data_IF_553669105140
#
_entry.id   IF_553669105140
#
_cell.length_a   1.000
_cell.length_b   1.000
_cell.length_c   1.000
_cell.angle_alpha   90.00
_cell.angle_beta   90.00
_cell.angle_gamma   90.00
#
_symmetry.space_group_name_H-M   'P 1'
#
loop_
_entity.id
_entity.type
_entity.pdbx_description
1 polymer ?
#
# COMPACT_ATOMS: atom_id res chain seq x y z
N UNK A 1 -2.49 16.38 -19.45
CA UNK A 1 -3.41 15.32 -19.83
C UNK A 1 -2.60 14.22 -19.28
N UNK A 2 -1.76 13.85 -17.83
CA UNK A 2 -1.78 12.64 -17.44
C UNK A 2 -2.04 11.22 -17.92
N UNK A 3 -1.53 10.66 -18.51
CA UNK A 3 -2.78 9.56 -19.01
C UNK A 3 -1.77 8.02 -17.59
N UNK A 4 -3.43 8.27 -16.66
CA UNK A 4 -2.74 7.27 -16.09
C UNK A 4 -2.02 5.67 -16.89
N UNK A 5 -0.89 5.16 -15.90
CA UNK A 5 -0.40 3.95 -17.09
C UNK A 5 -1.27 2.84 -16.54
N UNK A 6 -1.51 2.46 -17.57
CA UNK A 6 -2.37 1.08 -17.66
C UNK A 6 -2.56 0.04 -16.55
N UNK A 7 -3.08 -0.27 -15.65
CA UNK A 7 -2.77 -1.00 -14.78
C UNK A 7 -2.22 -0.49 -13.67
N UNK A 8 -1.93 0.42 -13.27
CA UNK A 8 -1.90 0.98 -11.98
C UNK A 8 -3.23 0.59 -10.57
N UNK A 9 -4.41 0.86 -10.81
CA UNK A 9 -5.08 0.10 -9.78
C UNK A 9 -4.66 -1.57 -9.55
N UNK A 10 -4.62 -2.18 -11.06
CA UNK A 10 -4.29 -3.76 -10.55
C UNK A 10 -3.06 -3.95 -9.69
N UNK A 11 -1.63 -2.64 -10.18
CA UNK A 11 -0.62 -3.33 -9.48
C UNK A 11 -0.81 -2.61 -8.31
N UNK A 12 -1.50 -1.15 -7.40
CA UNK A 12 -2.22 -1.26 -6.30
C UNK A 12 -2.54 -2.23 -5.92
N UNK A 13 -3.75 -2.90 -5.81
CA UNK A 13 -4.41 -4.07 -5.36
C UNK A 13 -3.55 -5.37 -5.44
N UNK A 14 -2.75 -5.51 -6.07
CA UNK A 14 -2.01 -6.23 -5.95
C UNK A 14 -0.92 -6.45 -4.78
N UNK A 15 -0.55 -5.09 -4.60
CA UNK A 15 0.60 -4.33 -3.16
C UNK A 15 -0.17 -4.45 -2.42
N UNK A 16 -1.56 -4.17 -1.40
CA UNK A 16 -2.51 -4.59 -0.82
C UNK A 16 -2.57 -5.74 -0.17
N UNK A 17 -2.88 -6.90 -1.19
CA UNK A 17 -3.08 -8.21 -1.43
C UNK A 17 -2.15 -8.49 -1.05
N UNK A 18 -1.09 -8.40 -1.43
CA UNK A 18 0.74 -9.04 -1.06
C UNK A 18 1.05 -9.02 0.09
N UNK A 19 0.91 -7.63 1.03
CA UNK A 19 0.72 -7.42 1.94
C UNK A 19 0.21 -7.90 3.17
N UNK A 20 -1.09 -7.64 3.18
CA UNK A 20 -2.06 -8.70 3.56
C UNK A 20 -1.84 -9.59 3.97
N UNK A 21 -1.74 -10.56 2.97
CA UNK A 21 -1.22 -12.69 2.86
C UNK A 21 0.29 -12.19 3.45
N UNK A 22 1.14 -11.58 3.08
CA UNK A 22 2.58 -11.50 3.98
C UNK A 22 2.14 -11.76 5.64
N UNK A 23 1.97 -11.23 6.11
CA UNK A 23 1.28 -10.20 7.63
C UNK A 23 -0.22 -11.41 8.15
N UNK A 24 -0.64 -12.04 7.18
CA UNK A 24 -1.62 -13.47 7.48
C UNK A 24 -0.28 -14.97 7.70
N UNK A 25 0.22 -14.73 6.80
CA UNK A 25 0.98 -16.29 6.96
C UNK A 25 2.11 -15.91 8.25
N UNK A 26 2.79 -14.79 8.46
CA UNK A 26 3.02 -14.71 9.35
C UNK A 26 2.67 -15.09 10.79
N UNK A 27 1.14 -14.27 11.11
CA UNK A 27 0.24 -14.61 12.23
C UNK A 27 -0.27 -16.00 12.25
N UNK A 28 -0.52 -16.69 10.45
CA UNK A 28 -0.36 -18.51 11.23
C UNK A 28 0.46 -18.96 11.12
N UNK A 29 2.08 -18.79 10.90
CA UNK A 29 3.20 -19.65 11.10
C UNK A 29 3.70 -19.67 13.02
N UNK A 30 3.45 -18.03 12.93
CA UNK A 30 3.91 -17.62 14.37
C UNK A 30 3.94 -16.97 15.16
N UNK A 31 2.08 -16.82 15.10
CA UNK A 31 1.13 -16.25 16.28
C UNK A 31 1.61 -14.82 16.34
N UNK A 32 2.42 -14.20 15.86
CA UNK A 32 2.43 -13.05 15.47
C UNK A 32 2.83 -12.33 13.85
N UNK A 33 3.17 -11.04 14.13
CA UNK A 33 3.97 -10.76 13.05
C UNK A 33 4.87 -10.08 13.47
N UNK A 34 5.84 -10.22 12.16
CA UNK A 34 7.65 -9.92 13.01
C UNK A 34 8.15 -8.63 12.01
N UNK A 35 8.01 -7.17 13.11
CA UNK A 35 8.29 -6.15 12.71
C UNK A 35 9.92 -6.00 12.43
N UNK A 36 10.82 -5.32 11.85
CA UNK A 36 12.18 -5.53 11.59
C UNK A 36 12.97 -3.94 11.34
N UNK A 37 12.07 -3.14 10.58
CA UNK A 37 12.08 -1.73 10.36
C UNK A 37 12.21 -1.47 11.34
N UNK A 38 13.40 -0.22 12.17
CA UNK A 38 12.98 0.48 13.55
C UNK A 38 13.09 1.81 12.85
N UNK A 39 12.74 3.11 12.75
CA UNK A 39 13.16 4.32 12.21
C UNK A 39 12.84 4.98 13.63
N UNK A 40 14.03 5.82 13.78
CA UNK A 40 14.22 6.54 15.01
C UNK A 40 14.81 7.58 14.94
N UNK A 41 14.95 9.30 16.22
CA UNK A 41 15.85 9.88 16.21
C UNK A 41 15.60 10.28 17.53
N UNK A 42 17.48 10.50 17.60
CA UNK A 42 17.34 10.44 19.48
C UNK A 42 17.03 9.18 19.82
N UNK A 43 16.13 9.48 21.45
CA UNK A 43 15.34 8.14 21.69
C UNK A 43 13.65 8.55 21.01
N UNK A 44 13.26 9.70 20.12
CA UNK A 44 11.85 9.01 19.54
C UNK A 44 11.70 7.91 18.19
N UNK A 45 11.17 6.75 19.02
CA UNK A 45 10.86 6.22 17.81
C UNK A 45 9.87 5.45 16.79
N UNK A 46 9.36 5.75 15.78
CA UNK A 46 8.64 5.33 15.15
C UNK A 46 8.11 4.09 15.30
N UNK A 47 7.14 3.87 15.36
CA UNK A 47 6.50 2.63 15.05
C UNK A 47 7.05 1.57 14.55
N UNK A 48 7.83 0.22 14.79
CA UNK A 48 7.91 -1.12 13.90
C UNK A 48 7.34 -1.28 12.95
N UNK A 49 8.18 -1.61 11.71
CA UNK A 49 6.96 -2.38 10.49
C UNK A 49 8.01 -2.98 9.78
N UNK A 50 7.35 -3.47 8.59
CA UNK A 50 7.57 -4.68 8.03
C UNK A 50 7.59 -4.11 6.14
N UNK A 51 7.95 -5.57 5.65
CA UNK A 51 7.70 -4.87 4.25
C UNK A 51 6.34 -4.76 4.00
N UNK A 52 5.08 -5.99 4.25
CA UNK A 52 4.44 -6.30 4.01
C UNK A 52 3.16 -4.78 4.51
N UNK A 53 3.68 -4.14 5.49
CA UNK A 53 2.79 -2.54 5.82
C UNK A 53 3.42 -1.65 4.94
N UNK A 54 4.81 -1.91 4.04
CA UNK A 54 5.12 -0.78 3.69
C UNK A 54 4.38 -0.98 2.41
N UNK A 55 4.09 -2.02 1.71
CA UNK A 55 3.29 -2.54 0.50
C UNK A 55 2.07 -2.31 0.93
N UNK A 56 1.45 -2.22 2.07
CA UNK A 56 0.01 -2.07 2.25
C UNK A 56 0.13 -0.24 2.39
N UNK A 57 0.67 0.61 3.14
CA UNK A 57 1.05 2.16 2.79
C UNK A 57 0.39 2.18 1.42
N UNK A 58 1.65 1.97 0.23
CA UNK A 58 1.85 2.17 -0.72
C UNK A 58 0.58 1.66 -1.74
N UNK A 59 0.80 0.61 -1.83
CA UNK A 59 -0.65 0.17 -2.24
C UNK A 59 -1.83 0.85 -2.32
N UNK A 60 -2.75 1.26 -0.89
CA UNK A 60 -3.60 2.40 -0.32
C UNK A 60 -3.09 3.67 -0.83
N UNK A 61 -2.16 4.14 -1.32
CA UNK A 61 -1.99 5.42 -2.14
C UNK A 61 -2.09 5.47 -3.03
N UNK A 62 -1.36 4.31 -3.86
CA UNK A 62 -1.92 4.86 -5.26
C UNK A 62 -3.08 4.28 -5.68
N UNK A 63 -3.80 3.77 -4.77
CA UNK A 63 -5.40 2.98 -5.46
C UNK A 63 -6.05 4.39 -4.86
N UNK A 64 -5.77 5.15 -3.99
CA UNK A 64 -6.09 6.51 -3.66
C UNK A 64 -6.13 7.32 -5.06
N UNK A 65 -4.75 7.63 -5.41
CA UNK A 65 -4.17 8.29 -6.08
C UNK A 65 -5.44 8.17 -7.79
N UNK A 66 -5.07 6.81 -8.04
CA UNK A 66 -5.88 6.50 -8.98
C UNK A 66 -7.12 6.56 -9.29
N UNK A 67 -8.28 6.54 -7.89
CA UNK A 67 -9.52 6.68 -7.83
C UNK A 67 -9.63 8.16 -8.08
N UNK A 68 -8.70 9.23 -7.59
CA UNK A 68 -8.78 10.91 -7.78
C UNK A 68 -8.74 11.00 -9.06
N UNK A 69 -7.60 10.47 -9.83
CA UNK A 69 -7.30 11.13 -11.24
C UNK A 69 -8.19 10.50 -12.18
N UNK A 70 -8.81 9.34 -11.52
CA UNK A 70 -10.25 9.17 -12.47
C UNK A 70 -11.46 9.65 -12.42
N UNK A 71 -11.70 10.14 -11.01
CA UNK A 71 -12.79 11.07 -10.91
C UNK A 71 -12.38 12.81 -11.39
N UNK A 72 -11.18 12.61 -11.82
CA UNK A 72 -11.27 14.27 -12.55
C UNK A 72 -11.55 14.10 -14.25
N UNK A 73 -11.57 12.88 -14.86
CA UNK A 73 -12.20 13.15 -16.13
C UNK A 73 -13.56 13.67 -15.96
N UNK A 74 -13.64 15.12 -16.80
CA UNK A 74 -15.34 15.19 -17.26
C UNK A 74 -15.53 14.06 -17.99
N UNK A 75 -16.95 13.93 -17.76
CA UNK A 75 -17.42 12.66 -18.51
C UNK A 75 -17.45 13.65 -20.29
N UNK A 76 -16.58 13.59 -20.61
CA UNK A 76 -17.07 14.30 -22.24
C UNK A 76 -18.46 13.67 -22.72
N UNK A 77 -18.92 14.23 -22.65
CA UNK A 77 -20.47 14.34 -22.99
C UNK A 77 -21.16 13.26 -23.89
N UNK A 78 -22.21 12.73 -22.96
CA UNK A 78 -23.07 12.26 -24.21
C UNK A 78 -23.80 13.78 -24.36
#
# INVERSE_FOLDING_TARGET
>A
MSKIPKGLELFSISLIFGGAVGNLIDRILLGKVVDFIDFYVGTWHWPAFNVADSALTIGIILFMLAAIMQSKKPSSGQ
#
